data_IF_412950330464
#
_entry.id   IF_412950330464
#
_cell.length_a   1.000
_cell.length_b   1.000
_cell.length_c   1.000
_cell.angle_alpha   90.00
_cell.angle_beta   90.00
_cell.angle_gamma   90.00
#
_symmetry.space_group_name_H-M   'P 1'
#
loop_
_entity.id
_entity.type
_entity.pdbx_description
1 polymer ?
#
# COMPACT_ATOMS: atom_id res chain seq x y z
N UNK A 1 2.86 -23.58 7.44
CA UNK A 1 2.36 -24.43 6.52
C UNK A 1 0.80 -24.55 7.15
N UNK A 2 -0.41 -25.12 6.25
CA UNK A 2 -1.99 -25.32 6.96
C UNK A 2 -1.67 -26.81 7.30
N UNK A 3 -3.02 -27.63 7.63
CA UNK A 3 -2.70 -28.99 7.76
C UNK A 3 -2.96 -29.80 6.85
N UNK A 4 -2.80 -29.69 5.46
CA UNK A 4 -2.30 -30.36 4.55
C UNK A 4 -1.00 -30.12 3.89
N UNK A 5 -0.36 -29.83 4.69
CA UNK A 5 1.14 -29.71 4.22
C UNK A 5 1.32 -28.41 2.78
N UNK A 6 0.25 -27.70 3.17
CA UNK A 6 1.11 -26.50 1.76
C UNK A 6 1.20 -25.15 2.49
N UNK A 7 2.39 -24.61 1.90
CA UNK A 7 3.13 -23.09 2.06
C UNK A 7 1.48 -22.18 2.04
N UNK A 8 1.48 -21.87 3.29
CA UNK A 8 0.54 -20.66 3.58
C UNK A 8 1.21 -18.69 3.43
N UNK A 9 2.61 -18.92 3.46
CA UNK A 9 3.41 -17.66 3.52
C UNK A 9 4.44 -17.85 4.07
N UNK A 10 5.79 -16.90 3.85
CA UNK A 10 7.44 -17.14 4.14
C UNK A 10 7.62 -15.82 4.79
N UNK A 11 7.94 -16.44 6.17
CA UNK A 11 8.91 -15.54 7.31
C UNK A 11 9.23 -14.59 6.66
N UNK A 12 9.24 -13.21 6.88
CA UNK A 12 10.33 -11.99 6.36
C UNK A 12 11.21 -11.30 7.03
N UNK A 13 10.29 -10.77 8.99
CA UNK A 13 10.93 -9.96 9.39
C UNK A 13 10.17 -10.20 11.05
N UNK A 14 11.09 -9.84 11.60
CA UNK A 14 10.57 -10.26 13.76
C UNK A 14 10.59 -8.47 13.77
N UNK A 15 9.90 -8.16 14.73
CA UNK A 15 9.55 -7.16 15.39
C UNK A 15 10.73 -6.93 16.60
N UNK A 16 11.41 -6.28 16.94
CA UNK A 16 12.33 -6.05 18.07
C UNK A 16 12.35 -4.79 18.63
N UNK A 17 12.82 -4.56 19.85
CA UNK A 17 12.55 -2.97 20.96
C UNK A 17 13.78 -2.79 20.55
N UNK A 18 14.02 -1.38 20.05
CA UNK A 18 15.09 -0.78 19.94
C UNK A 18 15.09 0.11 21.43
N UNK A 19 15.85 -0.56 22.40
CA UNK A 19 15.84 -0.12 23.78
C UNK A 19 17.24 0.43 23.61
N UNK A 20 17.71 1.98 24.12
CA UNK A 20 18.21 2.98 24.25
C UNK A 20 19.37 2.04 25.11
N UNK A 21 21.22 2.30 24.60
CA UNK A 21 21.89 2.30 24.69
C UNK A 21 22.28 0.84 25.83
N UNK A 22 22.77 -0.41 24.95
CA UNK A 22 23.85 -1.31 25.85
C UNK A 22 22.80 -2.42 26.35
N UNK A 23 21.71 -3.02 26.17
CA UNK A 23 21.19 -4.06 25.67
C UNK A 23 20.62 -4.49 24.89
N UNK A 24 20.79 -6.19 24.91
CA UNK A 24 20.91 -6.78 23.68
C UNK A 24 19.08 -6.90 23.32
N UNK A 25 18.52 -5.81 21.84
CA UNK A 25 17.62 -5.79 21.34
C UNK A 25 17.07 -7.28 21.60
N UNK A 26 16.06 -7.83 22.07
CA UNK A 26 15.00 -8.60 22.04
C UNK A 26 14.18 -8.77 21.29
N UNK A 27 13.67 -9.77 20.53
CA UNK A 27 12.31 -10.21 20.11
C UNK A 27 11.45 -9.86 20.93
N UNK A 28 10.02 -8.78 20.63
CA UNK A 28 8.70 -9.10 21.24
C UNK A 28 8.12 -9.93 20.74
N UNK A 29 8.71 -10.98 20.45
CA UNK A 29 7.79 -12.68 19.89
C UNK A 29 6.66 -12.10 18.91
N UNK A 30 6.77 -10.68 17.94
CA UNK A 30 5.81 -10.60 16.76
C UNK A 30 7.07 -11.27 15.41
N UNK A 31 6.41 -12.22 14.82
CA UNK A 31 6.99 -12.24 13.29
C UNK A 31 5.67 -11.51 12.27
N UNK A 32 6.59 -11.28 11.39
CA UNK A 32 5.59 -11.23 9.90
C UNK A 32 6.17 -11.99 8.96
N UNK A 33 4.74 -12.19 8.11
CA UNK A 33 5.22 -12.98 7.15
C UNK A 33 4.39 -12.38 6.06
N UNK A 34 5.06 -12.91 4.88
CA UNK A 34 4.49 -12.72 3.07
C UNK A 34 3.65 -13.33 3.22
N UNK A 35 2.26 -13.44 3.27
CA UNK A 35 1.38 -14.41 2.38
C UNK A 35 1.61 -15.20 1.26
N UNK A 36 1.73 -16.39 1.01
CA UNK A 36 1.99 -17.32 0.18
C UNK A 36 2.01 -16.72 -1.69
N UNK A 37 0.28 -16.61 -1.56
CA UNK A 37 -0.21 -15.76 -3.08
C UNK A 37 0.84 -14.72 -3.63
N UNK A 38 0.66 -13.67 -2.41
CA UNK A 38 1.69 -12.76 -3.00
C UNK A 38 2.98 -13.09 -3.38
N UNK A 39 3.69 -13.75 -2.39
CA UNK A 39 5.12 -13.98 -2.99
C UNK A 39 4.88 -14.92 -4.21
N UNK A 40 4.38 -15.81 -4.79
CA UNK A 40 4.38 -16.75 -5.70
C UNK A 40 3.88 -15.58 -7.26
N UNK A 41 2.98 -14.47 -6.79
CA UNK A 41 3.16 -13.97 -8.01
C UNK A 41 4.15 -12.93 -8.23
N UNK A 42 4.85 -12.33 -7.00
CA UNK A 42 6.24 -11.74 -7.30
C UNK A 42 7.16 -12.88 -8.27
N UNK A 43 7.27 -14.08 -7.42
CA UNK A 43 7.97 -14.97 -8.13
C UNK A 43 7.97 -15.02 -9.59
N UNK A 44 6.46 -15.40 -10.15
CA UNK A 44 5.98 -15.44 -11.21
C UNK A 44 6.57 -14.60 -12.05
N UNK A 45 6.37 -12.96 -11.50
CA UNK A 45 6.88 -11.95 -12.37
C UNK A 45 8.00 -12.21 -12.83
N UNK A 46 9.25 -12.26 -11.60
CA UNK A 46 10.86 -12.70 -11.71
C UNK A 46 11.15 -13.68 -12.28
N UNK A 47 10.30 -14.69 -12.69
CA UNK A 47 10.79 -15.89 -13.91
C UNK A 47 10.30 -15.70 -15.17
N UNK A 48 9.19 -15.09 -15.31
CA UNK A 48 8.57 -14.69 -16.77
C UNK A 48 9.59 -13.52 -16.78
N UNK A 49 10.11 -12.54 -16.44
CA UNK A 49 10.26 -10.69 -17.27
C UNK A 49 11.49 -10.54 -16.42
N UNK A 50 12.14 -11.23 -15.73
CA UNK A 50 13.37 -10.88 -15.06
C UNK A 50 12.88 -9.47 -13.90
N UNK A 51 11.72 -8.97 -13.43
CA UNK A 51 11.89 -7.68 -12.90
C UNK A 51 10.76 -8.36 -12.19
N UNK A 52 10.40 -7.59 -10.67
CA UNK A 52 8.93 -7.54 -10.33
C UNK A 52 8.88 -5.84 -10.05
N UNK A 53 7.20 -5.83 -10.36
CA UNK A 53 6.43 -4.71 -10.49
C UNK A 53 5.11 -4.91 -9.05
N UNK A 54 5.19 -3.65 -8.58
CA UNK A 54 4.01 -3.58 -7.68
C UNK A 54 3.08 -2.66 -8.47
N UNK A 55 1.26 -2.79 -7.93
CA UNK A 55 0.66 -1.97 -8.65
C UNK A 55 0.52 -0.76 -7.77
N UNK A 56 0.67 1.08 -8.66
CA UNK A 56 0.82 1.82 -7.18
C UNK A 56 -0.21 2.79 -7.84
N UNK A 57 -0.64 3.95 -7.39
CA UNK A 57 -1.33 5.11 -7.47
C UNK A 57 -1.06 5.97 -7.89
N UNK A 58 0.08 5.99 -7.28
CA UNK A 58 1.42 7.44 -7.85
C UNK A 58 0.71 8.79 -7.13
N UNK A 59 1.02 8.59 -5.94
CA UNK A 59 0.19 9.31 -4.71
C UNK A 59 1.12 9.54 -3.94
N UNK A 60 1.74 10.61 -3.50
CA UNK A 60 2.45 10.52 -1.93
C UNK A 60 1.83 10.82 -0.38
N UNK A 61 1.25 9.73 0.28
CA UNK A 61 0.53 9.80 1.44
C UNK A 61 1.66 10.58 2.97
N UNK A 62 0.92 11.35 3.12
CA UNK A 62 0.85 11.49 4.65
C UNK A 62 1.69 10.86 5.80
N UNK A 63 2.68 10.40 5.78
CA UNK A 63 2.22 9.20 7.13
C UNK A 63 2.11 10.00 8.82
N UNK A 64 2.13 11.55 8.68
CA UNK A 64 2.44 11.97 10.02
C UNK A 64 0.73 12.52 10.15
N UNK A 65 -0.33 12.16 8.99
CA UNK A 65 -1.64 12.32 9.33
C UNK A 65 -2.41 11.51 10.73
N UNK A 66 -2.96 12.39 11.41
CA UNK A 66 -3.35 11.53 12.96
C UNK A 66 -4.39 11.30 12.64
N UNK A 67 -5.40 11.78 11.30
CA UNK A 67 -6.77 11.80 11.43
C UNK A 67 -7.21 10.01 10.42
N UNK A 68 -8.58 10.32 10.28
CA UNK A 68 -8.98 8.90 9.74
C UNK A 68 -8.86 9.25 8.67
N UNK A 69 -8.37 8.34 7.45
CA UNK A 69 -8.19 8.14 6.40
C UNK A 69 -6.65 8.26 5.92
N UNK A 70 -6.65 8.31 4.18
CA UNK A 70 -5.05 8.34 4.19
C UNK A 70 -4.67 9.61 3.34
N UNK A 71 -4.17 10.75 3.85
CA UNK A 71 -4.12 12.23 3.16
C UNK A 71 -3.29 11.80 2.08
N UNK A 72 -3.49 12.74 1.14
CA UNK A 72 -2.49 13.09 -0.03
C UNK A 72 -1.73 13.93 0.48
N UNK A 73 -0.40 14.06 0.17
CA UNK A 73 0.74 15.29 0.77
C UNK A 73 0.44 16.23 -0.09
N UNK A 74 0.43 17.34 0.89
CA UNK A 74 0.50 18.90 0.11
C UNK A 74 2.24 19.45 -0.91
N UNK A 75 2.71 18.61 -0.58
CA UNK A 75 3.93 19.28 -1.21
C UNK A 75 4.49 18.53 -2.64
N UNK A 76 5.29 19.25 -3.12
CA UNK A 76 5.39 19.07 -4.37
C UNK A 76 5.79 18.30 -5.01
N UNK A 77 5.00 17.36 -6.44
CA UNK A 77 5.02 16.35 -6.61
C UNK A 77 4.38 14.95 -5.93
N UNK A 78 3.64 15.88 -4.86
CA UNK A 78 2.88 14.58 -4.24
C UNK A 78 1.84 13.75 -5.40
N UNK A 79 0.99 13.81 -6.16
CA UNK A 79 0.99 13.33 -7.54
C UNK A 79 1.81 13.16 -8.49
N UNK A 80 2.19 12.15 -9.12
CA UNK A 80 2.65 11.66 -10.39
C UNK A 80 2.73 12.15 -11.76
N UNK A 81 2.99 13.33 -11.94
CA UNK A 81 2.50 13.48 -13.23
C UNK A 81 2.10 12.97 -14.12
N UNK A 82 1.25 12.07 -15.25
CA UNK A 82 0.62 11.85 -15.95
C UNK A 82 -0.07 10.05 -15.49
N UNK A 83 0.52 10.05 -13.96
CA UNK A 83 -0.15 8.96 -12.75
C UNK A 83 -1.48 8.87 -13.17
N UNK A 84 -1.69 7.34 -12.12
CA UNK A 84 -3.16 6.98 -12.36
C UNK A 84 -3.90 8.19 -11.71
N UNK A 85 -3.37 8.41 -10.50
CA UNK A 85 -4.62 9.63 -9.66
C UNK A 85 -4.25 10.47 -10.14
N UNK A 86 -3.64 11.39 -11.11
CA UNK A 86 -3.89 12.71 -11.63
C UNK A 86 -4.72 12.25 -13.00
N UNK A 87 -5.05 11.41 -13.61
CA UNK A 87 -5.98 10.50 -14.55
C UNK A 87 -7.27 10.93 -13.53
N UNK A 88 -7.33 10.26 -12.55
CA UNK A 88 -8.88 10.27 -11.82
C UNK A 88 -9.26 11.22 -10.91
N UNK A 89 -8.52 12.57 -11.60
CA UNK A 89 -8.54 13.96 -10.80
C UNK A 89 -8.65 14.26 -9.26
N UNK A 90 -7.51 13.43 -8.73
CA UNK A 90 -7.15 13.65 -7.27
C UNK A 90 -5.97 14.85 -7.33
N UNK A 91 -5.67 15.83 -6.05
CA UNK A 91 -5.29 16.49 -5.97
C UNK A 91 -4.27 16.44 -4.47
N UNK A 92 -3.37 17.25 -4.41
CA UNK A 92 -2.40 17.05 -2.92
C UNK A 92 -3.87 18.08 -2.27
N UNK A 93 -3.87 17.00 -0.68
CA UNK A 93 -4.48 17.40 0.05
C UNK A 93 -5.81 16.57 0.16
N UNK A 94 -6.22 16.12 -0.80
CA UNK A 94 -7.57 14.83 -0.81
C UNK A 94 -7.20 13.90 0.31
N UNK A 95 -8.31 13.58 0.74
CA UNK A 95 -8.06 12.69 1.97
C UNK A 95 -9.08 11.15 1.66
N UNK A 96 -8.23 10.02 1.03
CA UNK A 96 -8.62 9.11 0.76
C UNK A 96 -9.26 8.43 1.99
N UNK A 97 -10.70 7.82 1.90
CA UNK A 97 -11.30 7.18 3.07
C UNK A 97 -12.09 5.86 2.87
N UNK A 98 -12.02 5.53 1.62
CA UNK A 98 -12.21 4.64 0.89
C UNK A 98 -11.53 3.67 -0.35
N UNK A 99 -11.43 2.48 -0.48
CA UNK A 99 -10.61 2.03 -1.45
C UNK A 99 -11.17 0.51 -1.66
N UNK A 100 -11.79 0.52 -3.11
CA UNK A 100 -11.93 -0.87 -3.71
C UNK A 100 -13.10 -0.82 -2.39
N UNK A 101 -14.09 -0.60 -1.75
CA UNK A 101 -15.68 -0.60 -0.78
C UNK A 101 -15.40 -1.31 0.30
N UNK A 102 -13.76 -0.68 0.92
CA UNK A 102 -13.06 -1.13 2.27
C UNK A 102 -12.90 0.52 3.02
N UNK A 103 -13.23 0.71 3.94
CA UNK A 103 -12.61 1.66 4.82
C UNK A 103 -11.35 1.89 4.85
N UNK A 104 -10.71 2.99 4.69
CA UNK A 104 -9.47 3.40 4.57
C UNK A 104 -9.29 4.64 6.32
N UNK A 105 -8.18 3.67 7.35
CA UNK A 105 -8.44 4.50 8.61
C UNK A 105 -6.87 5.42 8.74
N UNK A 106 -5.86 4.90 7.67
CA UNK A 106 -4.79 5.29 7.65
C UNK A 106 -3.85 5.06 6.32
N UNK A 107 -2.35 5.42 6.50
CA UNK A 107 -2.12 5.88 4.94
C UNK A 107 -1.10 4.29 4.78
N UNK A 108 -0.91 3.47 5.45
CA UNK A 108 -0.44 2.18 5.73
C UNK A 108 -1.75 0.96 4.81
N UNK A 109 -3.38 1.05 5.59
CA UNK A 109 -3.79 0.78 4.93
C UNK A 109 -4.33 0.69 3.73
N UNK A 110 -4.02 1.82 3.15
CA UNK A 110 -4.14 2.53 1.61
C UNK A 110 -3.08 1.76 1.20
N UNK A 111 -2.09 1.88 1.59
CA UNK A 111 -0.43 1.19 0.75
C UNK A 111 -0.81 -0.40 0.74
N UNK A 112 -1.35 -1.10 1.51
CA UNK A 112 -1.05 -2.59 1.88
C UNK A 112 -2.50 -3.21 0.62
N UNK A 113 -3.54 -1.81 1.17
CA UNK A 113 -4.29 -2.00 -0.28
C UNK A 113 -4.39 -1.86 -1.54
N UNK A 114 -3.92 -1.57 -1.72
CA UNK A 114 -3.36 -0.66 -3.05
C UNK A 114 -2.33 -2.03 -3.64
N UNK A 115 -1.25 -2.35 -2.74
CA UNK A 115 -0.38 -3.84 -2.94
C UNK A 115 -0.96 -4.97 -3.17
N UNK A 116 -1.97 -5.16 -2.59
CA UNK A 116 -3.30 -6.09 -2.79
C UNK A 116 -3.41 -6.70 -4.13
N UNK A 117 -3.60 -5.68 -4.99
CA UNK A 117 -4.74 -5.18 -6.64
C UNK A 117 -3.28 -5.92 -7.28
N UNK A 118 -3.68 -6.22 -8.26
CA UNK A 118 -2.77 -5.94 -9.49
C UNK A 118 -2.67 -4.76 -10.31
N UNK A 119 -1.79 -4.66 -11.18
CA UNK A 119 -1.66 -3.30 -12.42
C UNK A 119 -2.40 -3.62 -13.01
N UNK A 120 -3.21 -2.57 -13.88
CA UNK A 120 -4.20 -2.87 -14.48
C UNK A 120 -5.90 -2.36 -13.83
N UNK A 121 -5.86 -2.63 -12.36
CA UNK A 121 -6.81 -3.11 -12.18
C UNK A 121 -7.70 -1.71 -12.05
N UNK A 122 -9.09 -1.68 -12.19
CA UNK A 122 -9.59 -0.43 -11.84
C UNK A 122 -10.39 -0.21 -10.61
N UNK A 123 -10.01 0.63 -10.18
CA UNK A 123 -10.75 0.59 -8.52
C UNK A 123 -11.34 1.63 -8.55
N UNK A 124 -12.26 1.65 -7.52
CA UNK A 124 -13.48 2.39 -6.82
C UNK A 124 -12.75 3.32 -5.69
N UNK A 125 -12.64 4.70 -5.47
CA UNK A 125 -12.09 5.57 -4.09
C UNK A 125 -12.93 6.20 -3.87
N UNK A 126 -13.02 6.69 -2.65
CA UNK A 126 -13.64 7.20 -2.01
C UNK A 126 -12.76 8.65 -1.19
N UNK A 127 -13.53 10.14 -1.66
CA UNK A 127 -12.22 10.65 -0.58
C UNK A 127 -12.74 11.72 -0.52
N UNK A 128 -12.43 12.91 0.46
CA UNK A 128 -12.69 14.16 0.92
C UNK A 128 -11.69 15.27 0.17
N UNK A 129 -12.38 15.83 -0.49
CA UNK A 129 -11.80 17.40 -0.63
C UNK A 129 -12.33 18.20 0.09
N UNK A 130 -11.96 19.50 1.39
CA UNK A 130 -12.37 19.87 2.20
C UNK A 130 -14.03 19.54 2.62
N UNK A 131 -14.98 19.88 2.37
CA UNK A 131 -16.22 19.24 3.13
C UNK A 131 -17.08 18.41 2.35
N UNK A 132 -16.52 18.57 0.86
CA UNK A 132 -17.00 17.41 -0.07
C UNK A 132 -16.45 16.10 -0.56
N UNK A 133 -17.59 15.25 -0.20
CA UNK A 133 -16.90 13.71 -0.20
C UNK A 133 -17.41 13.53 -2.05
N UNK A 134 -16.31 12.71 -2.49
CA UNK A 134 -16.10 12.42 -4.10
C UNK A 134 -15.72 11.06 -4.44
N UNK A 135 -16.50 10.78 -5.18
CA UNK A 135 -15.83 9.16 -5.84
C UNK A 135 -15.12 9.04 -7.12
N UNK A 136 -13.81 8.56 -7.65
CA UNK A 136 -13.47 8.15 -8.60
C UNK A 136 -13.27 7.34 -8.50
N UNK A 137 -12.37 6.70 -10.08
CA UNK A 137 -11.96 5.48 -10.13
C UNK A 137 -10.74 5.77 -10.68
N UNK A 138 -9.71 4.86 -10.24
CA UNK A 138 -8.46 5.00 -10.38
C UNK A 138 -7.80 3.49 -11.50
N UNK A 139 -7.24 3.43 -12.18
CA UNK A 139 -6.55 2.39 -12.90
C UNK A 139 -5.05 2.25 -12.55
N UNK A 140 -5.15 1.42 -11.33
CA UNK A 140 -3.64 1.18 -10.56
C UNK A 140 -2.43 0.71 -12.07
N UNK A 141 -1.47 1.52 -11.90
CA UNK A 141 0.02 1.22 -12.86
C UNK A 141 0.84 0.48 -12.39
N UNK A 142 1.72 0.17 -13.00
CA UNK A 142 3.07 -0.77 -12.87
C UNK A 142 4.41 0.34 -11.76
N UNK A 143 4.71 0.52 -10.59
CA UNK A 143 5.49 1.33 -9.57
C UNK A 143 7.02 0.93 -10.58
N UNK A 144 7.57 2.15 -10.76
CA UNK A 144 9.01 1.86 -11.38
C UNK A 144 9.78 1.68 -10.10
N UNK A 145 10.70 0.55 -9.95
CA UNK A 145 11.70 0.67 -9.28
C UNK A 145 12.96 1.40 -9.25
#
# INVERSE_FOLDING_TARGET
MDAQGRIIGVNSAIATLSGASNSQAGSIGLGFAIPINQARKTADQLIKTGKASYPVMGVSIDMNFAGPGARVTTADGAILAGGPAQKAGLQPGDLIIEFAGKTINNGDELIVAIRSKNIGDRVEIKYKRGSSTRTATVVLAAGKN
#
